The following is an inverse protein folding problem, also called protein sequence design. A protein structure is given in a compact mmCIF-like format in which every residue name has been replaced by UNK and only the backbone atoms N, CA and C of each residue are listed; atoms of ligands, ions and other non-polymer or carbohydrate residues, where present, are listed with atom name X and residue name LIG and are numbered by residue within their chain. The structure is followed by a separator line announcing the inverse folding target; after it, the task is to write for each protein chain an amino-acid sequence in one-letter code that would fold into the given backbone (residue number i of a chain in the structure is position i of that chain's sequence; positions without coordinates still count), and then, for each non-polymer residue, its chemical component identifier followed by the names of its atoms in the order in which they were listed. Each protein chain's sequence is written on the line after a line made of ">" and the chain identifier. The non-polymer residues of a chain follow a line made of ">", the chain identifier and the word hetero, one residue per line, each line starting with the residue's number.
data_IF_595709854762
#
_entry.id   IF_595709854762
#
_cell.length_a   1.000
_cell.length_b   1.000
_cell.length_c   1.000
_cell.angle_alpha   90.00
_cell.angle_beta   90.00
_cell.angle_gamma   90.00
#
_symmetry.space_group_name_H-M   'P 1'
#
loop_
_entity.id
_entity.type
_entity.pdbx_description
1 polymer ?
#
# COMPACT_ATOMS: atom_id res chain seq x y z
N UNK A 1 -1.59 -11.22 8.52
CA UNK A 1 -2.39 -10.03 8.44
C UNK A 1 -2.20 -9.36 7.17
N UNK A 2 -2.31 -8.43 6.93
CA UNK A 2 -1.85 -7.26 5.34
C UNK A 2 -1.79 -5.91 5.73
N UNK A 3 -0.97 -5.53 4.93
CA UNK A 3 -0.36 -4.13 5.01
C UNK A 3 -0.78 -3.71 3.77
N UNK A 4 -1.50 -2.30 3.56
CA UNK A 4 -2.43 -1.74 2.93
C UNK A 4 -1.60 -0.28 2.71
N UNK A 5 -1.39 0.69 1.36
CA UNK A 5 -1.28 1.58 0.94
C UNK A 5 -2.05 2.78 0.44
N UNK A 6 -2.47 3.40 1.27
CA UNK A 6 -3.06 4.74 1.00
C UNK A 6 -2.85 5.15 -0.67
N UNK A 7 -3.37 5.75 -1.19
CA UNK A 7 -2.62 5.94 -2.93
C UNK A 7 -2.97 7.31 -3.10
N UNK A 8 -3.69 7.81 -2.17
CA UNK A 8 -3.41 9.39 -2.21
C UNK A 8 -2.50 10.38 -1.34
N UNK A 9 -2.50 9.84 0.07
CA UNK A 9 -2.03 10.15 0.94
C UNK A 9 -0.38 9.42 1.32
N UNK A 10 -0.46 8.19 0.88
CA UNK A 10 0.68 6.95 1.16
C UNK A 10 0.91 6.35 2.27
N UNK A 11 -0.19 6.77 3.09
CA UNK A 11 -0.11 6.06 4.58
C UNK A 11 -0.44 4.68 4.28
N UNK A 12 0.74 3.61 5.25
CA UNK A 12 0.23 2.68 5.24
C UNK A 12 -0.35 2.28 6.99
N UNK A 13 -1.36 1.03 6.43
CA UNK A 13 -1.44 0.77 7.77
C UNK A 13 -2.08 -1.05 7.95
N UNK A 14 -1.90 -1.55 8.42
CA UNK A 14 -2.90 -3.23 8.78
C UNK A 14 -3.41 -3.43 9.27
N UNK A 15 -4.12 -4.24 8.30
CA UNK A 15 -5.51 -4.53 8.54
C UNK A 15 -5.85 -6.04 7.52
N UNK A 16 -6.91 -6.38 8.18
CA UNK A 16 -6.93 -7.55 7.12
C UNK A 16 -8.09 -7.05 5.65
N UNK A 17 -8.62 -6.15 5.92
CA UNK A 17 -9.36 -5.37 4.84
C UNK A 17 -9.09 -4.18 5.06
N UNK A 18 -8.83 -3.30 3.94
CA UNK A 18 -8.36 -1.99 4.09
C UNK A 18 -10.24 -1.15 4.32
N UNK A 19 -9.94 -0.02 5.42
CA UNK A 19 -11.42 1.22 5.23
C UNK A 19 -11.72 1.37 3.73
N UNK A 20 -12.70 2.04 4.05
CA UNK A 20 -13.29 3.13 3.10
C UNK A 20 -13.27 4.23 3.15
N UNK A 21 -12.52 4.54 4.30
CA UNK A 21 -12.46 5.91 4.80
C UNK A 21 -11.04 6.10 4.87
N UNK A 22 -10.15 6.63 4.81
CA UNK A 22 -8.36 7.06 5.34
C UNK A 22 -8.40 7.63 6.55
N UNK A 23 -7.75 7.05 7.57
CA UNK A 23 -7.49 7.34 9.18
C UNK A 23 -6.67 8.55 8.58
N UNK A 24 -5.40 9.06 7.99
CA UNK A 24 -4.70 9.72 7.58
C UNK A 24 -5.34 10.73 6.98
N UNK A 25 -5.92 10.89 5.36
CA UNK A 25 -6.65 11.91 5.37
C UNK A 25 -8.21 12.03 5.28
N UNK A 26 -8.57 11.33 6.02
CA UNK A 26 -10.19 11.48 6.02
C UNK A 26 -10.95 11.49 4.88
N UNK A 27 -10.24 11.15 3.56
CA UNK A 27 -11.24 11.19 2.50
C UNK A 27 -11.21 9.68 2.39
N UNK A 28 -12.03 9.23 1.10
CA UNK A 28 -12.53 7.61 0.50
C UNK A 28 -11.37 7.70 -0.53
N UNK A 29 -10.27 6.34 -0.45
CA UNK A 29 -8.56 6.36 -0.93
C UNK A 29 -8.96 5.20 -1.35
N UNK A 30 -8.26 4.64 -2.30
CA UNK A 30 -8.26 3.52 -2.68
C UNK A 30 -6.58 2.71 -1.95
N UNK A 31 -7.28 1.47 -1.68
CA UNK A 31 -5.59 0.94 -1.03
C UNK A 31 -4.96 -0.02 -1.49
N UNK A 32 -4.16 0.15 -1.49
CA UNK A 32 -3.00 -1.17 -2.60
C UNK A 32 -2.73 -2.15 -1.44
N UNK A 33 -2.71 -3.34 -1.61
CA UNK A 33 -2.43 -4.24 -0.58
C UNK A 33 -0.54 -4.51 -1.15
N UNK A 34 0.59 -4.43 -0.07
CA UNK A 34 1.64 -4.14 0.00
C UNK A 34 2.17 -4.91 0.99
N UNK A 35 1.66 -6.24 1.18
CA UNK A 35 1.97 -7.13 2.19
C UNK A 35 2.93 -7.83 1.33
N UNK A 36 4.18 -8.64 2.26
CA UNK A 36 5.13 -9.63 1.76
C UNK A 36 4.69 -10.51 1.52
N UNK A 37 4.46 -11.19 0.22
CA UNK A 37 4.01 -12.96 -0.14
C UNK A 37 5.36 -13.29 -0.60
N UNK A 38 6.44 -13.26 -0.47
CA UNK A 38 7.97 -13.34 -0.72
C UNK A 38 8.57 -14.19 -0.34
N UNK A 39 8.82 -15.33 0.37
CA UNK A 39 9.87 -15.86 1.31
C UNK A 39 11.01 -15.23 2.23
N UNK A 40 11.73 -14.26 0.92
CA UNK A 40 12.70 -13.46 1.15
C UNK A 40 12.72 -12.22 1.61
N UNK A 41 11.58 -11.90 1.60
CA UNK A 41 11.42 -10.81 2.41
C UNK A 41 10.51 -10.27 4.03
N UNK A 42 10.57 -11.61 4.39
CA UNK A 42 10.02 -12.23 5.81
C UNK A 42 8.57 -12.31 5.72
N UNK A 43 7.88 -12.81 4.49
CA UNK A 43 6.86 -13.61 5.16
C UNK A 43 5.82 -12.56 4.76
N UNK A 44 4.29 -12.89 5.31
CA UNK A 44 3.00 -12.47 5.58
C UNK A 44 2.62 -11.13 6.75
N UNK A 45 3.44 -11.55 8.16
CA UNK A 45 3.81 -10.73 8.84
C UNK A 45 4.83 -9.40 8.39
N UNK A 46 5.20 -9.34 7.17
CA UNK A 46 6.01 -7.87 6.98
C UNK A 46 5.45 -7.23 5.71
N UNK A 47 5.88 -5.96 5.78
CA UNK A 47 5.45 -5.10 4.70
C UNK A 47 6.43 -5.33 3.62
N UNK A 48 5.99 -5.10 2.38
CA UNK A 48 7.26 -4.83 1.14
C UNK A 48 7.70 -3.77 1.11
N UNK A 49 8.99 -3.37 1.46
CA UNK A 49 9.00 -1.78 1.29
C UNK A 49 9.59 -1.71 0.21
N UNK A 50 9.84 -2.14 -0.75
CA UNK A 50 10.24 -1.66 -2.59
C UNK A 50 8.40 -1.58 -2.93
N UNK A 51 7.51 -2.17 -2.43
CA UNK A 51 5.95 -2.00 -2.95
C UNK A 51 5.87 -0.78 -2.42
N UNK A 52 5.97 -0.65 -1.19
CA UNK A 52 5.73 0.56 -0.73
C UNK A 52 6.10 2.15 -1.42
N UNK A 53 7.85 1.84 -2.02
CA UNK A 53 8.55 2.68 -2.51
C UNK A 53 8.00 3.04 -3.91
N UNK A 54 7.55 1.94 -4.03
CA UNK A 54 7.02 1.95 -5.52
C UNK A 54 5.57 2.29 -5.85
N UNK A 55 4.93 2.53 -5.08
CA UNK A 55 3.31 3.40 -4.43
C UNK A 55 3.65 4.70 -4.57
N UNK A 56 4.60 4.79 -4.10
CA UNK A 56 5.08 6.08 -3.02
C UNK A 56 5.23 6.73 -4.29
N UNK A 57 6.25 6.56 -5.21
CA UNK A 57 6.70 7.00 -6.83
C UNK A 57 5.24 7.16 -7.50
N UNK A 58 4.53 5.93 -7.95
CA UNK A 58 3.51 6.45 -8.69
C UNK A 58 2.74 7.37 -8.38
N UNK A 59 2.22 7.23 -7.21
CA UNK A 59 1.52 8.58 -6.18
C UNK A 59 2.03 9.71 -6.90
N UNK A 60 3.34 10.40 -7.15
CA UNK A 60 3.76 11.55 -7.74
C UNK A 60 4.07 11.69 -8.64
N UNK A 61 4.32 9.97 -9.94
CA UNK A 61 4.52 10.42 -10.85
C UNK A 61 3.43 10.43 -12.22
N UNK A 62 1.69 9.86 -11.85
CA UNK A 62 0.94 10.05 -12.13
C UNK A 62 1.00 9.27 -13.88
N UNK A 63 1.37 8.18 -13.47
CA UNK A 63 1.67 7.73 -15.14
C UNK A 63 2.19 5.92 -15.26
N UNK A 64 0.86 5.26 -15.88
CA UNK A 64 0.68 4.16 -16.14
C UNK A 64 1.74 3.12 -16.74
N UNK A 65 1.70 2.06 -15.06
CA UNK A 65 2.12 0.75 -15.62
C UNK A 65 1.04 -0.16 -16.75
N UNK A 66 1.60 -0.06 -17.55
CA UNK A 66 1.41 -0.83 -18.70
C UNK A 66 2.35 -2.28 -19.08
N UNK A 67 1.75 -3.02 -18.53
CA UNK A 67 2.30 -4.23 -18.93
C UNK A 67 3.62 -4.60 -19.24
#
# INVERSE_FOLDING_TARGET
>A
MNYWICSECNYVLEAETPPEVCPSCHGKCLFTNVTCYIPECGGPDHLDQRLVAQRVKESKEGIKQSF
#
